data_IF_867810481405
#
_entry.id   IF_867810481405
#
_cell.length_a   1.000
_cell.length_b   1.000
_cell.length_c   1.000
_cell.angle_alpha   90.00
_cell.angle_beta   90.00
_cell.angle_gamma   90.00
#
_symmetry.space_group_name_H-M   'P 1'
#
loop_
_entity.id
_entity.type
_entity.pdbx_description
1 polymer ?
#
# COMPACT_ATOMS: atom_id res chain seq x y z
N UNK A 1 -37.73 -9.70 -3.03
CA UNK A 1 -37.60 -10.65 -3.60
C UNK A 1 -36.93 -10.48 -4.32
N UNK A 2 -35.48 -10.33 -4.12
CA UNK A 2 -34.13 -10.05 -4.58
C UNK A 2 -33.72 -11.60 -5.43
N UNK A 3 -33.15 -10.58 -6.70
CA UNK A 3 -33.42 -12.10 -8.04
C UNK A 3 -31.52 -11.87 -8.33
N UNK A 4 -31.04 -13.32 -7.50
CA UNK A 4 -29.90 -13.55 -7.52
C UNK A 4 -29.16 -13.67 -8.83
N UNK A 5 -28.46 -12.64 -9.02
CA UNK A 5 -27.31 -12.51 -10.74
C UNK A 5 -26.98 -14.02 -11.12
N UNK A 6 -27.49 -14.82 -12.54
CA UNK A 6 -27.26 -15.77 -12.85
C UNK A 6 -25.61 -16.55 -12.41
N UNK A 7 -24.67 -16.00 -12.35
CA UNK A 7 -23.41 -15.62 -12.09
C UNK A 7 -23.64 -16.62 -10.56
N UNK A 8 -24.24 -15.93 -9.41
CA UNK A 8 -23.81 -16.23 -8.24
C UNK A 8 -25.19 -17.41 -7.78
N UNK A 9 -25.69 -17.89 -8.66
CA UNK A 9 -26.30 -19.26 -9.15
C UNK A 9 -25.52 -20.54 -9.83
N UNK A 10 -24.95 -20.16 -10.27
CA UNK A 10 -23.36 -21.17 -11.04
C UNK A 10 -22.57 -21.65 -9.95
N UNK A 11 -22.12 -20.40 -9.20
CA UNK A 11 -21.35 -20.71 -7.91
C UNK A 11 -21.25 -21.50 -7.26
N UNK A 12 -23.03 -21.71 -6.90
CA UNK A 12 -24.00 -22.20 -5.60
C UNK A 12 -24.06 -23.54 -6.39
N UNK A 13 -23.80 -23.89 -8.02
CA UNK A 13 -24.28 -25.02 -8.30
C UNK A 13 -22.72 -25.84 -8.41
N UNK A 14 -21.44 -24.86 -9.09
CA UNK A 14 -20.45 -25.85 -8.55
C UNK A 14 -20.14 -26.41 -7.48
N UNK A 15 -20.52 -26.12 -6.02
CA UNK A 15 -20.02 -26.02 -4.99
C UNK A 15 -20.83 -27.23 -4.32
N UNK A 16 -22.40 -27.28 -5.03
CA UNK A 16 -23.02 -28.27 -4.37
C UNK A 16 -22.77 -29.87 -5.40
N UNK A 17 -22.43 -29.45 -7.13
CA UNK A 17 -21.70 -30.97 -7.20
C UNK A 17 -20.62 -31.14 -6.95
N UNK A 18 -19.84 -30.04 -6.07
CA UNK A 18 -18.29 -30.71 -5.41
C UNK A 18 -19.06 -31.83 -4.44
N UNK A 19 -19.89 -31.05 -3.47
CA UNK A 19 -19.97 -31.68 -2.13
C UNK A 19 -21.16 -33.19 -2.85
N UNK A 20 -21.52 -33.16 -4.12
CA UNK A 20 -22.38 -34.27 -4.49
C UNK A 20 -21.74 -35.83 -5.03
N UNK A 21 -20.37 -35.07 -5.72
CA UNK A 21 -19.68 -36.26 -6.39
C UNK A 21 -18.94 -36.86 -5.16
N UNK A 22 -18.73 -36.31 -4.00
CA UNK A 22 -17.93 -36.98 -2.94
C UNK A 22 -18.24 -37.98 -2.00
N UNK A 23 -20.13 -37.93 -2.39
CA UNK A 23 -20.63 -39.18 -1.37
C UNK A 23 -20.86 -39.92 -2.18
N UNK A 24 -20.82 -40.22 -3.55
CA UNK A 24 -21.33 -41.01 -4.20
C UNK A 24 -20.20 -42.42 -4.81
N UNK A 25 -18.74 -42.00 -4.42
CA UNK A 25 -17.87 -42.97 -5.06
C UNK A 25 -16.84 -43.59 -4.23
N UNK A 26 -17.44 -44.45 -3.30
CA UNK A 26 -16.60 -45.57 -3.07
C UNK A 26 -15.78 -46.41 -3.73
N UNK A 27 -15.87 -47.04 -4.59
CA UNK A 27 -14.93 -47.79 -5.55
C UNK A 27 -14.25 -47.20 -6.78
N UNK A 28 -13.23 -47.08 -7.03
CA UNK A 28 -12.02 -47.20 -8.98
C UNK A 28 -12.23 -45.57 -9.31
N UNK A 29 -11.54 -44.84 -9.13
CA UNK A 29 -11.19 -44.20 -10.75
C UNK A 29 -9.98 -43.04 -9.98
N UNK A 30 -9.49 -43.05 -9.06
CA UNK A 30 -8.40 -42.09 -8.44
C UNK A 30 -7.72 -40.93 -8.95
N UNK A 31 -6.71 -41.24 -10.90
CA UNK A 31 -6.49 -40.69 -11.62
C UNK A 31 -7.01 -39.53 -12.40
N UNK A 32 -8.76 -40.22 -12.66
CA UNK A 32 -9.38 -38.80 -13.50
C UNK A 32 -10.20 -37.54 -12.68
N UNK A 33 -10.21 -38.12 -11.24
CA UNK A 33 -10.52 -37.12 -10.04
C UNK A 33 -9.84 -36.13 -10.19
N UNK A 34 -8.46 -36.89 -10.07
CA UNK A 34 -6.93 -36.09 -9.76
C UNK A 34 -6.66 -34.81 -10.64
N UNK A 35 -6.88 -35.52 -11.85
CA UNK A 35 -6.41 -34.49 -13.46
C UNK A 35 -8.35 -33.37 -13.28
N UNK A 36 -9.07 -33.66 -12.94
CA UNK A 36 -10.41 -32.48 -12.93
C UNK A 36 -10.21 -31.58 -11.82
N UNK A 37 -9.20 -32.03 -10.37
CA UNK A 37 -9.41 -30.96 -9.62
C UNK A 37 -8.46 -30.47 -9.64
N UNK A 38 -7.33 -30.46 -10.42
CA UNK A 38 -6.19 -30.18 -10.66
C UNK A 38 -6.74 -29.05 -12.31
N UNK A 39 -7.54 -29.61 -13.26
CA UNK A 39 -8.10 -28.76 -13.55
C UNK A 39 -9.17 -27.21 -13.48
N UNK A 40 -9.65 -28.01 -12.00
CA UNK A 40 -11.16 -27.38 -11.45
C UNK A 40 -9.93 -26.27 -10.81
N UNK A 41 -8.72 -26.42 -10.03
CA UNK A 41 -8.37 -25.44 -9.31
C UNK A 41 -7.28 -24.54 -9.97
N UNK A 42 -6.94 -24.57 -11.51
CA UNK A 42 -6.59 -24.10 -12.28
C UNK A 42 -7.67 -22.99 -13.10
N UNK A 43 -8.48 -23.45 -13.18
CA UNK A 43 -9.66 -22.38 -13.96
C UNK A 43 -10.22 -22.07 -12.63
N UNK A 44 -10.55 -22.29 -11.90
CA UNK A 44 -10.64 -21.49 -10.44
C UNK A 44 -9.43 -20.25 -9.63
N UNK A 45 -8.35 -20.88 -10.24
CA UNK A 45 -7.27 -19.81 -9.92
C UNK A 45 -7.26 -18.67 -11.37
N UNK A 46 -7.45 -18.98 -12.53
CA UNK A 46 -7.61 -18.23 -13.51
C UNK A 46 -8.62 -17.30 -14.00
N UNK A 47 -9.19 -17.82 -13.39
CA UNK A 47 -10.99 -17.07 -13.21
C UNK A 47 -10.67 -16.01 -12.31
N UNK A 48 -10.40 -16.18 -11.12
CA UNK A 48 -9.60 -15.36 -10.31
C UNK A 48 -8.57 -14.26 -10.28
N UNK A 49 -7.38 -14.86 -10.69
CA UNK A 49 -6.44 -13.76 -11.09
C UNK A 49 -6.56 -12.95 -12.07
N UNK A 50 -7.93 -13.16 -12.97
CA UNK A 50 -8.10 -11.71 -14.19
C UNK A 50 -7.11 -12.01 -14.85
N UNK A 51 -6.98 -11.77 -16.19
CA UNK A 51 -5.79 -11.76 -17.17
C UNK A 51 -5.79 -10.10 -17.61
N UNK A 52 -4.43 -9.58 -17.73
CA UNK A 52 -4.07 -8.32 -17.76
C UNK A 52 -4.13 -8.07 -19.50
N UNK A 53 -4.96 -7.50 -20.10
CA UNK A 53 -4.90 -7.02 -21.35
C UNK A 53 -3.21 -6.28 -21.65
N UNK A 54 -2.57 -6.42 -22.62
CA UNK A 54 -1.20 -5.70 -22.85
C UNK A 54 -1.22 -4.49 -22.78
N UNK A 55 -2.33 -3.88 -23.13
CA UNK A 55 -2.44 -2.41 -23.03
C UNK A 55 -3.13 -1.94 -21.84
N UNK A 56 -3.61 -2.63 -20.53
CA UNK A 56 -3.71 -2.40 -19.33
C UNK A 56 -2.86 -1.72 -18.32
N UNK A 57 -2.04 -0.86 -18.67
CA UNK A 57 -1.19 -0.64 -17.90
C UNK A 57 -1.25 -0.29 -16.28
N UNK A 58 -2.84 0.35 -16.31
CA UNK A 58 -2.99 0.56 -14.73
C UNK A 58 -3.28 -1.09 -13.89
N UNK A 59 -3.82 -2.21 -14.59
CA UNK A 59 -3.72 -3.73 -13.90
C UNK A 59 -2.49 -4.20 -13.99
N UNK A 60 -1.49 -3.84 -14.82
CA UNK A 60 0.09 -4.17 -14.53
C UNK A 60 1.23 -3.79 -13.87
N UNK A 61 0.22 -2.18 -13.41
CA UNK A 61 1.45 -1.70 -12.68
C UNK A 61 0.85 -1.92 -10.75
N UNK A 62 -0.43 -2.18 -10.72
CA UNK A 62 -1.07 -2.90 -9.82
C UNK A 62 -0.16 -4.56 -9.61
N UNK A 63 -0.11 -4.93 -10.51
CA UNK A 63 0.49 -6.64 -10.50
C UNK A 63 1.70 -6.48 -10.08
N UNK A 64 2.64 -5.41 -10.74
CA UNK A 64 4.11 -5.32 -10.60
C UNK A 64 4.25 -5.23 -8.83
N UNK A 65 3.75 -4.17 -8.34
CA UNK A 65 3.59 -3.56 -7.54
C UNK A 65 3.12 -4.29 -6.24
N UNK A 66 2.18 -5.59 -6.64
CA UNK A 66 1.84 -6.44 -5.10
C UNK A 66 3.17 -7.25 -5.63
N UNK A 67 3.79 -8.03 -6.72
CA UNK A 67 4.90 -8.74 -6.79
C UNK A 67 6.05 -8.48 -5.74
N UNK A 68 6.19 -7.19 -6.16
CA UNK A 68 7.74 -6.47 -5.37
C UNK A 68 7.47 -6.51 -4.29
N UNK A 69 6.64 -5.68 -3.74
CA UNK A 69 6.16 -5.57 -2.13
C UNK A 69 6.03 -6.68 -1.35
N UNK A 70 5.31 -8.14 -2.17
CA UNK A 70 5.48 -9.21 -1.09
C UNK A 70 6.86 -9.63 -1.00
N UNK A 71 7.72 -10.02 -2.33
CA UNK A 71 8.97 -10.19 -2.06
C UNK A 71 9.75 -9.36 -1.31
N UNK A 72 9.66 -8.07 -0.74
CA UNK A 72 10.20 -7.16 -0.19
C UNK A 72 9.72 -7.23 1.44
N UNK A 73 8.32 -7.94 1.86
CA UNK A 73 7.66 -8.21 2.64
C UNK A 73 8.22 -10.06 3.54
N UNK A 74 8.28 -11.07 2.21
CA UNK A 74 9.62 -12.08 2.67
C UNK A 74 10.95 -11.83 2.82
N UNK A 75 11.23 -11.43 2.38
CA UNK A 75 12.93 -10.62 2.59
C UNK A 75 12.88 -9.69 4.30
N UNK A 76 11.91 -9.13 4.51
CA UNK A 76 12.11 -8.66 5.91
C UNK A 76 11.91 -9.59 6.83
N UNK A 77 10.77 -10.26 7.07
CA UNK A 77 10.62 -11.67 7.58
C UNK A 77 11.65 -12.31 7.87
N UNK A 78 11.71 -13.01 6.22
CA UNK A 78 13.43 -13.25 7.08
C UNK A 78 14.49 -13.04 7.61
N UNK A 79 14.96 -11.74 7.43
CA UNK A 79 15.95 -10.97 8.35
C UNK A 79 15.42 -10.86 9.85
N UNK A 80 14.62 -10.94 9.91
CA UNK A 80 14.32 -10.91 11.47
C UNK A 80 15.21 -12.08 12.21
N UNK A 81 15.41 -13.01 11.77
CA UNK A 81 16.62 -13.77 12.24
C UNK A 81 17.85 -13.60 12.39
N UNK A 82 18.25 -12.58 11.30
CA UNK A 82 19.69 -12.41 10.83
C UNK A 82 20.08 -11.06 11.46
N UNK A 83 18.77 -10.62 12.17
CA UNK A 83 18.90 -8.81 12.31
C UNK A 83 19.16 -8.86 14.28
N UNK A 84 19.76 -7.84 15.10
CA UNK A 84 19.53 -7.51 16.15
C UNK A 84 18.43 -7.05 17.35
N UNK A 85 18.41 -8.09 17.93
CA UNK A 85 16.97 -7.81 18.94
C UNK A 85 16.92 -6.05 19.07
N UNK A 86 18.01 -5.04 19.04
CA UNK A 86 17.88 -3.95 18.74
C UNK A 86 16.77 -3.14 17.69
N UNK A 87 17.16 -4.22 16.72
CA UNK A 87 16.61 -3.38 15.38
C UNK A 87 15.22 -4.34 14.47
N UNK A 88 15.23 -5.25 15.57
CA UNK A 88 14.31 -6.30 15.18
C UNK A 88 12.99 -5.93 14.96
N UNK A 89 12.08 -4.77 16.11
CA UNK A 89 10.94 -4.11 15.87
C UNK A 89 10.91 -3.25 14.54
N UNK A 90 11.98 -2.80 13.87
CA UNK A 90 12.17 -1.38 12.97
C UNK A 90 12.07 -2.32 11.71
N UNK A 91 12.98 -3.68 11.31
CA UNK A 91 12.55 -4.28 10.41
C UNK A 91 11.42 -5.19 10.14
N UNK A 92 10.82 -5.60 11.38
CA UNK A 92 9.39 -6.11 11.55
C UNK A 92 8.16 -4.62 11.38
N UNK A 93 8.11 -3.97 11.43
CA UNK A 93 7.24 -3.38 10.90
C UNK A 93 7.62 -2.23 9.21
N UNK A 94 8.60 -2.56 8.90
CA UNK A 94 8.97 -2.64 7.56
C UNK A 94 8.48 -3.52 6.52
N UNK A 95 8.35 -5.07 7.46
CA UNK A 95 7.99 -6.49 7.00
C UNK A 95 6.74 -5.96 6.72
N UNK A 96 5.53 -5.76 7.58
CA UNK A 96 4.30 -5.61 8.10
C UNK A 96 3.66 -4.37 6.93
N UNK A 97 4.36 -3.12 7.08
CA UNK A 97 3.72 -1.61 5.76
C UNK A 97 3.76 -2.78 4.63
N UNK A 98 4.98 -3.29 3.92
CA UNK A 98 5.18 -4.10 2.85
C UNK A 98 4.33 -5.07 2.49
N UNK A 99 3.97 -6.54 3.55
CA UNK A 99 3.06 -6.96 3.37
C UNK A 99 1.51 -6.57 3.20
N UNK A 100 1.24 -5.70 4.48
CA UNK A 100 -0.54 -4.94 3.79
C UNK A 100 -0.60 -4.09 2.58
N UNK A 101 0.40 -3.59 2.41
CA UNK A 101 0.42 -3.09 0.59
C UNK A 101 0.37 -4.44 -0.40
N UNK A 102 1.19 -5.33 -0.20
CA UNK A 102 0.60 -6.23 -1.40
C UNK A 102 -0.39 -6.83 -0.95
N UNK A 103 -1.15 -7.02 -0.35
CA UNK A 103 -2.61 -7.77 -0.03
C UNK A 103 -3.38 -6.28 -0.78
N UNK A 104 -3.59 -5.48 -0.42
CA UNK A 104 -4.48 -4.34 -0.54
C UNK A 104 -4.12 -4.34 -2.49
N UNK A 105 -3.22 -4.01 -2.28
CA UNK A 105 -2.58 -4.11 -4.36
C UNK A 105 -2.81 -5.19 -4.63
N UNK A 106 -3.08 -6.67 -4.29
CA UNK A 106 -3.65 -7.29 -5.32
C UNK A 106 -4.89 -7.48 -4.85
N UNK A 107 -5.88 -6.65 -4.13
CA UNK A 107 -7.40 -6.86 -4.00
C UNK A 107 -7.81 -5.58 -4.61
N UNK A 108 -7.21 -4.23 -4.73
CA UNK A 108 -7.24 -3.26 -5.25
C UNK A 108 -6.91 -3.41 -7.49
N UNK A 109 -6.49 -4.45 -7.68
CA UNK A 109 -6.06 -4.68 -9.28
C UNK A 109 -7.35 -5.57 -9.71
N UNK A 110 -7.87 -6.43 -8.99
CA UNK A 110 -9.26 -7.71 -8.89
C UNK A 110 -10.23 -6.57 -9.05
N UNK A 111 -10.47 -5.48 -8.05
CA UNK A 111 -11.38 -4.55 -8.70
C UNK A 111 -11.35 -3.31 -9.36
N UNK A 112 -10.06 -3.02 -10.04
CA UNK A 112 -9.93 -2.20 -11.33
C UNK A 112 -10.28 -3.29 -12.15
N UNK A 113 -9.72 -4.54 -12.18
CA UNK A 113 -10.28 -5.53 -13.50
C UNK A 113 -11.52 -5.89 -13.38
N UNK A 114 -12.41 -5.58 -12.93
CA UNK A 114 -13.77 -5.74 -12.37
C UNK A 114 -14.81 -4.42 -12.72
N UNK A 115 -14.41 -3.26 -12.20
CA UNK A 115 -14.70 -1.97 -12.30
C UNK A 115 -14.46 -1.31 -13.45
N UNK A 116 -13.64 -1.35 -14.06
CA UNK A 116 -12.30 -0.36 -14.66
C UNK A 116 -12.55 0.90 -13.81
N UNK A 117 -13.27 1.29 -12.79
CA UNK A 117 -12.32 2.46 -12.31
C UNK A 117 -11.28 2.38 -10.96
N UNK A 118 -10.98 3.45 -10.48
CA UNK A 118 -10.21 3.49 -9.73
C UNK A 118 -10.26 3.53 -8.23
N UNK A 119 -9.84 2.33 -7.24
CA UNK A 119 -9.75 1.62 -6.18
C UNK A 119 -9.38 2.58 -5.01
N UNK A 120 -9.55 3.82 -4.72
CA UNK A 120 -9.32 4.86 -4.29
C UNK A 120 -9.90 5.06 -3.18
N UNK A 121 -10.78 4.38 -2.82
CA UNK A 121 -11.44 3.97 -1.09
C UNK A 121 -10.48 3.34 -0.75
N UNK A 122 -10.20 1.87 -1.35
CA UNK A 122 -9.31 0.79 -1.22
C UNK A 122 -7.99 1.41 -0.70
N UNK A 123 -7.08 2.48 -1.74
CA UNK A 123 -5.78 2.83 -1.55
C UNK A 123 -5.90 3.48 -0.13
N UNK A 124 -6.75 4.60 0.18
CA UNK A 124 -6.94 5.14 1.05
C UNK A 124 -6.75 4.18 3.10
N UNK A 125 -7.71 2.95 2.65
CA UNK A 125 -7.50 1.74 3.49
C UNK A 125 -6.42 1.68 3.87
N UNK A 126 -5.16 0.97 2.78
CA UNK A 126 -4.13 1.08 2.45
C UNK A 126 -3.39 1.70 3.53
N UNK A 127 -3.08 3.03 3.06
CA UNK A 127 -2.25 4.17 3.06
C UNK A 127 -2.68 4.53 5.09
N UNK A 128 -4.20 4.49 5.53
CA UNK A 128 -3.93 4.57 6.85
C UNK A 128 -3.91 3.60 8.28
N UNK A 129 -3.41 2.45 7.45
CA UNK A 129 -2.45 1.37 7.92
C UNK A 129 -1.14 1.27 7.62
N UNK A 130 -0.68 1.98 7.20
CA UNK A 130 0.67 1.88 6.17
C UNK A 130 1.74 3.55 6.34
N UNK A 131 0.89 4.43 6.38
CA UNK A 131 1.68 5.72 6.79
C UNK A 131 2.01 6.04 8.08
N UNK A 132 0.68 5.40 9.19
CA UNK A 132 1.73 5.47 10.49
C UNK A 132 2.77 4.95 10.97
N UNK A 133 2.60 3.40 10.09
CA UNK A 133 3.66 2.58 10.84
C UNK A 133 4.75 3.20 10.05
N UNK A 134 4.90 3.57 8.80
CA UNK A 134 6.03 4.77 8.66
C UNK A 134 6.44 5.99 9.24
N UNK A 135 5.53 6.36 10.10
CA UNK A 135 5.61 6.79 11.08
C UNK A 135 6.43 6.56 12.57
N UNK A 136 5.67 5.37 13.15
CA UNK A 136 6.27 4.61 13.98
C UNK A 136 8.11 4.35 13.74
N UNK A 137 8.55 4.40 12.39
CA UNK A 137 9.48 3.99 12.28
C UNK A 137 10.88 5.43 12.63
N UNK A 138 10.30 6.46 12.51
CA UNK A 138 11.27 7.32 13.02
C UNK A 138 11.23 7.60 14.34
N UNK A 139 10.02 6.92 14.95
CA UNK A 139 10.13 7.12 16.60
C UNK A 139 11.28 5.68 17.03
N UNK A 140 10.87 4.54 16.14
CA UNK A 140 12.07 3.56 16.61
C UNK A 140 12.98 3.90 16.45
N UNK A 141 13.50 4.39 15.17
CA UNK A 141 15.30 4.75 14.73
C UNK A 141 16.01 5.96 15.94
N UNK A 142 15.06 6.77 16.76
CA UNK A 142 15.24 7.81 17.36
C UNK A 142 15.39 7.40 19.19
N UNK A 143 14.33 6.34 19.16
CA UNK A 143 13.82 5.58 20.45
C UNK A 143 15.34 6.02 21.33
N UNK A 144 16.36 5.14 21.26
CA UNK A 144 17.90 5.20 21.97
C UNK A 144 17.95 6.58 22.21
N UNK A 145 18.16 7.47 21.68
CA UNK A 145 18.59 9.16 21.70
C UNK A 145 17.03 9.76 22.64
N UNK A 146 16.79 9.12 23.07
CA UNK A 146 15.34 9.60 23.96
C UNK A 146 14.53 9.94 23.37
N UNK A 147 13.87 9.94 22.40
CA UNK A 147 12.43 9.77 21.56
C UNK A 147 11.56 10.08 22.66
N UNK A 148 10.47 10.99 22.74
CA UNK A 148 9.49 10.76 23.89
C UNK A 148 8.04 9.92 22.89
N UNK A 149 7.38 9.01 23.95
CA UNK A 149 6.39 8.56 23.56
C UNK A 149 5.30 10.07 22.88
N UNK A 150 5.61 11.20 23.37
CA UNK A 150 4.97 12.45 22.91
C UNK A 150 5.05 12.00 21.35
N UNK A 151 6.13 12.11 20.75
CA UNK A 151 6.62 12.37 19.36
C UNK A 151 5.86 11.27 18.57
N UNK A 152 5.96 10.17 18.79
CA UNK A 152 5.06 9.11 18.17
C UNK A 152 3.87 9.93 18.09
N UNK A 153 3.23 9.76 18.88
CA UNK A 153 1.82 10.44 18.67
C UNK A 153 1.64 11.89 18.16
N UNK A 154 2.45 12.36 17.91
CA UNK A 154 2.39 13.56 16.80
C UNK A 154 2.51 12.95 15.57
N UNK A 155 3.47 12.36 15.12
CA UNK A 155 3.64 11.89 14.22
C UNK A 155 2.56 10.62 13.51
N UNK A 156 2.08 9.60 14.50
CA UNK A 156 0.57 9.23 14.05
C UNK A 156 -0.33 10.05 13.52
N UNK A 157 -0.61 10.98 14.41
CA UNK A 157 -1.73 11.85 14.85
C UNK A 157 -1.91 12.73 13.19
N UNK A 158 -0.76 13.47 13.16
CA UNK A 158 -0.13 14.44 11.34
C UNK A 158 -0.66 13.41 10.46
N UNK A 159 -0.69 12.41 10.69
CA UNK A 159 -0.49 11.21 9.70
C UNK A 159 -1.97 10.82 9.28
N UNK A 160 -2.85 10.69 10.38
CA UNK A 160 -4.12 10.22 10.36
C UNK A 160 -4.75 11.78 9.81
N UNK A 161 -4.38 13.03 9.82
CA UNK A 161 -5.26 13.85 10.05
C UNK A 161 -5.23 14.37 8.05
N UNK A 162 -3.96 14.09 7.98
CA UNK A 162 -3.64 13.71 6.28
C UNK A 162 -4.20 13.52 5.75
N UNK A 163 -4.45 11.94 6.21
CA UNK A 163 -4.56 11.01 5.17
C UNK A 163 -6.69 10.90 5.38
N UNK A 164 -7.13 11.49 6.23
CA UNK A 164 -8.31 11.56 6.59
C UNK A 164 -9.13 12.74 5.63
N UNK A 165 -8.42 13.92 6.03
CA UNK A 165 -8.81 15.10 4.73
C UNK A 165 -7.99 15.05 3.50
N UNK A 166 -7.24 14.35 3.04
CA UNK A 166 -7.01 13.94 2.05
C UNK A 166 -7.90 13.07 1.26
N UNK A 167 -8.70 11.90 1.79
CA UNK A 167 -9.77 11.25 1.50
C UNK A 167 -11.13 11.94 1.41
N UNK A 168 -11.49 13.05 2.02
CA UNK A 168 -12.47 13.40 2.37
C UNK A 168 -12.82 14.70 1.31
N UNK A 169 -11.85 15.64 1.03
CA UNK A 169 -11.01 16.28 -0.43
C UNK A 169 -11.52 15.17 -1.86
N UNK A 170 -10.99 13.84 -1.94
CA UNK A 170 -10.97 12.98 -2.91
C UNK A 170 -12.12 12.73 -3.32
N UNK A 171 -12.79 12.17 -2.15
CA UNK A 171 -13.90 11.10 -2.51
C UNK A 171 -15.36 11.83 -1.77
N UNK A 172 -15.20 12.25 -0.90
CA UNK A 172 -16.65 12.81 -0.09
C UNK A 172 -17.15 13.97 -0.42
N UNK A 173 -16.44 15.10 -0.51
CA UNK A 173 -16.44 16.44 -0.95
C UNK A 173 -15.41 17.13 -1.54
N UNK A 174 -15.94 16.95 -3.03
CA UNK A 174 -14.86 17.15 -4.17
C UNK A 174 -15.49 19.04 -4.14
N UNK A 175 -16.85 19.51 -4.30
CA UNK A 175 -16.30 20.81 -4.06
C UNK A 175 -15.49 21.57 -3.00
N UNK A 176 -15.39 20.69 -1.94
CA UNK A 176 -14.51 21.79 -0.77
C UNK A 176 -13.32 20.67 -1.32
N UNK A 177 -12.85 20.06 -1.84
CA UNK A 177 -11.64 19.80 -2.13
C UNK A 177 -9.97 20.29 -2.16
N UNK A 178 -10.40 21.62 -2.62
CA UNK A 178 -8.91 23.08 -2.21
C UNK A 178 -8.80 22.84 -0.75
N UNK A 179 -9.97 22.70 0.18
CA UNK A 179 -9.99 23.03 1.90
C UNK A 179 -9.15 22.21 1.83
N UNK A 180 -9.71 20.40 1.66
CA UNK A 180 -9.38 19.81 2.35
C UNK A 180 -8.08 19.24 2.03
N UNK A 181 -7.69 19.41 0.34
CA UNK A 181 -6.33 19.41 0.54
C UNK A 181 -5.11 20.28 1.06
N UNK A 182 -5.61 22.02 1.15
CA UNK A 182 -4.81 22.74 2.37
C UNK A 182 -4.43 21.63 3.82
N UNK A 183 -5.50 21.23 4.43
CA UNK A 183 -5.53 20.92 5.59
C UNK A 183 -5.00 19.65 5.53
N UNK A 184 -4.51 18.77 4.46
CA UNK A 184 -3.67 17.66 4.39
C UNK A 184 -2.90 17.64 4.01
N UNK A 185 -2.18 19.13 3.48
CA UNK A 185 -0.54 19.46 2.60
C UNK A 185 -0.50 19.88 4.19
N UNK A 186 -1.09 21.06 5.37
CA UNK A 186 -0.32 21.54 6.06
C UNK A 186 0.27 20.26 7.75
N UNK A 187 -0.73 19.26 7.15
CA UNK A 187 -0.23 17.77 8.08
C UNK A 187 0.98 17.18 7.52
N UNK A 188 0.70 17.04 6.66
CA UNK A 188 2.27 16.46 5.66
C UNK A 188 3.70 17.61 5.59
N UNK A 189 3.11 18.46 5.63
CA UNK A 189 4.30 19.92 5.69
C UNK A 189 4.95 20.10 7.75
N UNK A 190 3.67 19.41 8.31
CA UNK A 190 4.67 19.21 10.07
C UNK A 190 5.07 18.12 9.55
N UNK A 191 4.61 16.87 9.40
CA UNK A 191 5.61 15.57 9.13
C UNK A 191 6.78 16.01 8.52
N UNK A 192 6.76 16.56 7.76
CA UNK A 192 8.62 16.69 6.85
C UNK A 192 9.12 17.84 7.89
N UNK A 193 8.64 18.69 8.44
CA UNK A 193 9.10 19.45 9.31
C UNK A 193 9.81 18.79 10.44
N UNK A 194 8.85 17.78 11.18
CA UNK A 194 9.77 17.30 12.39
C UNK A 194 10.56 16.36 12.00
N UNK A 195 10.57 15.86 11.00
CA UNK A 195 11.37 14.59 10.19
C UNK A 195 12.85 15.82 9.87
N UNK A 196 12.58 16.99 9.24
CA UNK A 196 14.22 17.74 8.33
C UNK A 196 14.50 18.37 9.34
N UNK A 197 13.94 19.05 10.38
CA UNK A 197 14.64 20.31 10.90
C UNK A 197 13.88 20.30 12.40
N UNK A 198 12.86 19.18 12.85
CA UNK A 198 12.18 19.27 14.24
C UNK A 198 12.76 17.71 14.92
N UNK A 199 12.02 17.62 15.33
CA UNK A 199 12.88 16.63 17.00
C UNK A 199 13.26 15.38 16.34
N UNK A 200 12.63 14.99 15.18
CA UNK A 200 13.07 13.88 14.50
C UNK A 200 14.32 14.14 14.01
N UNK A 201 15.08 14.98 13.27
CA UNK A 201 16.40 15.66 13.49
C UNK A 201 17.01 15.15 14.19
N UNK A 202 16.50 16.40 15.31
CA UNK A 202 17.44 16.52 16.25
C UNK A 202 17.98 15.07 16.85
N UNK A 203 17.15 14.34 17.05
CA UNK A 203 17.57 13.01 18.26
C UNK A 203 18.41 11.53 17.17
N UNK A 204 17.98 12.02 15.69
CA UNK A 204 18.56 11.04 14.84
C UNK A 204 20.43 11.43 14.99
N UNK A 205 20.56 12.95 15.53
CA UNK A 205 22.11 13.73 14.90
C UNK A 205 22.74 12.71 16.87
N UNK A 206 21.92 13.17 17.49
CA UNK A 206 22.05 12.91 18.88
C UNK A 206 22.17 11.31 19.17
N UNK A 207 21.51 10.63 17.94
CA UNK A 207 21.32 9.13 18.21
C UNK A 207 23.05 8.73 17.26
N UNK A 208 23.98 8.95 16.69
CA UNK A 208 25.18 8.87 16.00
C UNK A 208 25.14 9.00 14.11
N UNK A 209 26.29 8.95 13.64
CA UNK A 209 26.16 9.45 12.71
C UNK A 209 25.40 8.20 11.34
N UNK A 210 25.31 7.08 11.48
CA UNK A 210 24.60 6.37 10.76
C UNK A 210 23.15 6.24 10.92
N UNK A 211 22.47 6.46 12.25
CA UNK A 211 21.47 6.82 12.77
C UNK A 211 20.55 8.27 11.67
N UNK A 212 21.35 9.35 11.79
CA UNK A 212 21.69 10.65 11.15
C UNK A 212 21.59 10.60 10.06
N UNK A 213 22.11 9.54 9.25
CA UNK A 213 22.21 9.32 7.42
C UNK A 213 21.02 8.85 7.51
N UNK A 214 20.73 7.33 7.80
CA UNK A 214 19.38 6.76 7.62
C UNK A 214 18.17 7.57 7.58
N UNK A 215 18.33 8.69 8.62
CA UNK A 215 17.04 9.29 9.01
C UNK A 215 17.09 10.69 7.38
N UNK A 216 18.11 11.14 7.26
CA UNK A 216 18.44 11.69 6.34
C UNK A 216 17.60 11.61 4.91
N UNK A 217 17.95 9.70 4.54
CA UNK A 217 17.12 9.41 3.50
C UNK A 217 16.30 9.26 3.82
N UNK A 218 15.49 8.72 4.88
CA UNK A 218 13.98 8.69 4.74
C UNK A 218 13.50 10.01 4.99
N UNK A 219 13.99 10.94 5.12
CA UNK A 219 13.48 12.54 5.52
C UNK A 219 13.23 12.66 3.46
N UNK A 220 14.24 12.46 2.64
CA UNK A 220 13.97 12.65 1.15
C UNK A 220 12.38 11.65 1.06
N UNK A 221 12.70 10.19 1.53
CA UNK A 221 10.86 9.78 0.49
C UNK A 221 10.14 10.29 1.72
N UNK A 222 10.05 11.11 2.63
CA UNK A 222 9.12 12.05 3.04
C UNK A 222 8.58 12.94 2.18
N UNK A 223 9.92 13.61 1.83
CA UNK A 223 9.56 15.08 1.29
C UNK A 223 9.35 14.88 -0.19
N UNK A 224 10.56 14.08 -1.05
CA UNK A 224 10.25 13.83 -2.57
C UNK A 224 8.95 12.68 -2.62
N UNK A 225 9.57 11.81 -2.23
CA UNK A 225 8.38 10.40 -2.69
C UNK A 225 7.56 10.95 -1.80
N UNK A 226 6.85 11.47 -0.73
CA UNK A 226 5.16 11.56 -0.46
C UNK A 226 4.86 12.84 -1.81
N UNK A 227 5.52 13.62 -1.80
CA UNK A 227 5.13 15.02 -2.85
C UNK A 227 4.22 14.15 -3.67
N UNK A 228 4.92 12.85 -4.10
CA UNK A 228 4.20 12.36 -5.45
C UNK A 228 2.30 12.22 -5.43
N UNK A 229 1.67 12.33 -3.77
CA UNK A 229 0.05 11.84 -3.75
C UNK A 229 -0.23 13.37 -4.09
N UNK A 230 0.19 14.35 -3.52
CA UNK A 230 -0.13 15.94 -3.51
C UNK A 230 -0.24 15.84 -5.04
N UNK A 231 0.81 15.53 -6.34
CA UNK A 231 0.67 15.94 -7.32
C UNK A 231 -0.35 15.14 -7.99
N UNK A 232 -0.46 13.15 -7.37
CA UNK A 232 -1.18 12.24 -7.93
C UNK A 232 -2.78 13.19 -7.59
N UNK A 233 -3.28 13.62 -6.67
CA UNK A 233 -4.24 14.42 -6.25
C UNK A 233 -4.83 15.03 -7.23
N UNK A 234 -4.02 16.46 -7.69
CA UNK A 234 -3.83 17.60 -8.96
C UNK A 234 -4.50 16.59 -10.08
N UNK A 235 -3.73 15.66 -10.22
CA UNK A 235 -3.43 15.16 -12.23
C UNK A 235 -5.08 14.29 -11.53
N UNK A 236 -5.72 13.91 -10.55
CA UNK A 236 -6.76 13.09 -10.37
C UNK A 236 -8.48 13.60 -10.07
N UNK A 237 -7.85 15.31 -9.90
CA UNK A 237 -9.33 16.07 -9.50
C UNK A 237 -9.55 16.35 -11.12
N UNK A 238 -11.43 16.13 -11.39
CA UNK A 238 -12.22 16.30 -12.04
C UNK A 238 -11.64 18.08 -12.45
N UNK A 239 -11.46 18.78 -13.74
CA UNK A 239 -11.38 19.89 -13.15
C UNK A 239 -10.59 20.47 -13.69
N UNK A 240 -9.29 19.91 -13.06
CA UNK A 240 -7.77 20.73 -12.28
C UNK A 240 -8.08 21.09 -10.86
N UNK A 241 -7.10 21.40 -10.35
CA UNK A 241 -6.80 22.42 -8.76
C UNK A 241 -6.36 22.95 -8.90
N UNK A 242 -6.47 24.18 -8.18
CA UNK A 242 -5.88 25.83 -7.83
C UNK A 242 -5.80 26.00 -9.80
N UNK A 243 -6.70 26.07 -10.39
CA UNK A 243 -6.20 26.83 -12.21
C UNK A 243 -5.19 25.17 -13.00
N UNK A 244 -5.02 24.51 -11.90
CA UNK A 244 -3.75 23.33 -13.09
C UNK A 244 -4.93 22.10 -13.58
N UNK A 245 -4.65 21.99 -15.04
CA UNK A 245 -5.08 20.90 -15.42
C UNK A 245 -4.23 20.28 -16.16
N UNK A 246 -3.94 19.34 -15.81
CA UNK A 246 -3.08 18.41 -16.52
C UNK A 246 -3.25 17.16 -17.20
N UNK A 247 -4.59 16.72 -17.35
CA UNK A 247 -4.91 15.79 -18.06
C UNK A 247 -6.28 16.18 -18.85
N UNK A 248 -6.85 16.52 -19.66
CA UNK A 248 -8.11 17.15 -20.59
C UNK A 248 -8.90 15.91 -19.69
N UNK A 249 -9.04 14.62 -20.29
CA UNK A 249 -9.94 13.83 -20.46
C UNK A 249 -10.01 13.04 -18.83
N UNK A 250 -10.88 12.70 -18.57
CA UNK A 250 -11.05 12.70 -16.86
C UNK A 250 -10.41 10.87 -16.40
N UNK A 251 -10.91 10.21 -17.10
CA UNK A 251 -10.41 8.87 -17.38
C UNK A 251 -9.21 8.54 -18.00
N UNK A 252 -8.28 9.63 -18.02
CA UNK A 252 -7.43 9.28 -18.62
C UNK A 252 -6.09 10.32 -17.42
N UNK A 253 -7.00 10.91 -16.58
CA UNK A 253 -6.52 11.41 -15.80
C UNK A 253 -6.24 10.86 -14.46
N UNK A 254 -7.76 9.94 -13.91
CA UNK A 254 -7.25 8.77 -13.23
C UNK A 254 -6.75 7.80 -13.36
N UNK A 255 -6.53 7.34 -14.82
CA UNK A 255 -5.33 6.03 -15.10
C UNK A 255 -3.87 6.19 -14.65
N UNK A 256 -3.64 7.36 -15.55
CA UNK A 256 -2.53 8.27 -15.21
C UNK A 256 -2.24 8.83 -13.62
N UNK A 257 -2.59 8.71 -12.31
CA UNK A 257 -3.04 8.82 -10.79
C UNK A 257 -2.79 7.56 -10.72
N UNK A 258 -3.69 6.55 -11.13
CA UNK A 258 -2.80 5.20 -10.03
C UNK A 258 -1.73 4.62 -10.47
N UNK A 259 -1.25 5.06 -11.95
CA UNK A 259 0.28 4.47 -12.13
C UNK A 259 1.41 5.26 -11.50
N UNK A 260 0.83 6.13 -11.41
CA UNK A 260 1.67 7.20 -10.52
C UNK A 260 1.94 6.74 -9.40
N UNK A 261 0.77 6.32 -8.84
CA UNK A 261 0.20 5.93 -7.37
C UNK A 261 0.71 4.74 -7.24
N UNK A 262 1.03 3.73 -8.14
CA UNK A 262 1.08 2.38 -7.50
C UNK A 262 2.78 2.13 -7.73
N UNK A 263 3.15 2.93 -8.65
CA UNK A 263 4.65 2.94 -8.94
C UNK A 263 5.20 3.77 -7.27
N UNK A 264 5.46 4.96 -7.46
CA UNK A 264 5.48 5.56 -5.83
C UNK A 264 5.31 4.56 -4.84
N UNK A 265 4.40 4.37 -4.18
CA UNK A 265 3.86 3.17 -3.30
C UNK A 265 4.92 2.33 -3.11
N UNK A 266 5.17 1.24 -4.48
CA UNK A 266 6.00 0.35 -3.97
C UNK A 266 7.38 0.95 -3.73
N UNK A 267 8.08 1.69 -4.57
CA UNK A 267 9.27 2.56 -4.27
C UNK A 267 9.30 3.30 -3.05
N UNK A 268 8.54 3.62 -2.64
CA UNK A 268 8.51 4.02 -1.22
C UNK A 268 8.70 3.50 -0.34
N UNK A 269 7.70 2.78 0.11
CA UNK A 269 7.17 1.11 0.92
C UNK A 269 8.69 0.60 0.89
N UNK A 270 9.04 -0.09 -0.04
CA UNK A 270 10.73 -1.38 -0.65
C UNK A 270 11.60 0.05 -0.22
N UNK A 271 11.52 0.87 -1.19
CA UNK A 271 12.97 1.86 -0.07
C UNK A 271 12.98 2.43 0.87
N UNK A 272 11.90 2.46 1.47
CA UNK A 272 12.04 2.97 3.52
C UNK A 272 12.44 1.83 4.16
N UNK A 273 11.80 0.84 3.85
CA UNK A 273 12.04 -0.74 4.50
C UNK A 273 13.45 -1.38 4.65
N UNK A 274 14.10 -0.88 3.12
CA UNK A 274 15.87 -1.17 2.63
C UNK A 274 15.94 -0.12 3.36
N UNK A 275 16.56 1.03 3.85
CA UNK A 275 16.86 1.91 4.82
C UNK A 275 16.83 1.18 5.69
N UNK A 276 16.17 1.02 6.52
CA UNK A 276 15.93 0.75 7.86
C UNK A 276 17.04 -0.72 7.60
N UNK A 277 16.52 -1.78 6.71
CA UNK A 277 17.29 -2.77 7.08
C UNK A 277 18.91 -2.25 6.76
N UNK A 278 19.39 -1.32 5.94
CA UNK A 278 20.75 -1.21 5.89
C UNK A 278 21.14 -0.45 6.95
N UNK A 279 20.28 0.04 7.94
CA UNK A 279 20.95 0.40 9.36
C UNK A 279 20.85 -0.39 9.89
N UNK A 280 20.31 -1.40 9.96
CA UNK A 280 20.09 -2.22 11.23
C UNK A 280 21.56 -3.17 10.77
N UNK A 281 22.18 -3.52 9.37
CA UNK A 281 23.33 -3.67 9.39
C UNK A 281 24.56 -3.08 9.73
N UNK A 282 24.79 -2.11 9.94
CA UNK A 282 25.74 -0.94 10.08
C UNK A 282 26.08 -1.21 11.54
N UNK A 283 25.35 -1.03 11.95
CA UNK A 283 24.69 -0.77 14.09
C UNK A 283 24.68 -2.26 14.40
N UNK A 284 25.35 -3.39 13.91
CA UNK A 284 25.40 -4.35 14.64
C UNK A 284 26.73 -4.79 14.56
#
# INVERSE_FOLDING_TARGET
>A
VFLLNKTEQNKKFAVLYFVEAETTTKNAEKPKILKSRKTLLKLFFMEHMGTIASDNYVAFTFFIGTMAMMAASVFFFFELNNTSPKWRTSVLVSGLITFIAAVHYYYMRGYNLETGESPTFFRYVDWILTVPLMCVEFYLITKKAGAKISLLWKLIFASLVMLVTGYIGEVLDRDGSVLWGVLSGAAYFYIAYLVWFGEVSKLAETAGPQVAKATRILAWFVLVGWAIYPLGYILGTPGGLFGIKLVEDPKAALHAMDIVYNIADAINKIGFGLVIYALSRKED
#
